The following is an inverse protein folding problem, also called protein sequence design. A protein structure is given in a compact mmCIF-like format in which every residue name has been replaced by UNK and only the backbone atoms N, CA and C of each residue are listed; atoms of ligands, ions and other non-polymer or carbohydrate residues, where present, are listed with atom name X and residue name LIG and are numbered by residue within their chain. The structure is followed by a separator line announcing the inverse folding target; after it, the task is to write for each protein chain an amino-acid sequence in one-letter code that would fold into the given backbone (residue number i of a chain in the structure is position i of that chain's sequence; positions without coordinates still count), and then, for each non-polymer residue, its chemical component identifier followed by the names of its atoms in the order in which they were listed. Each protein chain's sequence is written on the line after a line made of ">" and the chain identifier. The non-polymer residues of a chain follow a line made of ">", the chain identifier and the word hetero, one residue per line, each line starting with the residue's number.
data_IF_855504239229
#
_entry.id   IF_855504239229
#
_cell.length_a   1.000
_cell.length_b   1.000
_cell.length_c   1.000
_cell.angle_alpha   90.00
_cell.angle_beta   90.00
_cell.angle_gamma   90.00
#
_symmetry.space_group_name_H-M   'P 1'
#
loop_
_entity.id
_entity.type
_entity.pdbx_description
1 polymer ?
#
# COMPACT_ATOMS: atom_id res chain seq x y z
N UNK A 1 -7.24 25.87 12.78
CA UNK A 1 -8.36 25.62 12.61
C UNK A 1 -8.89 23.90 11.80
N UNK A 2 -9.30 23.04 12.90
CA UNK A 2 -9.54 21.92 11.62
C UNK A 2 -10.61 22.43 10.85
N UNK A 3 -10.60 21.36 9.46
CA UNK A 3 -11.44 21.80 8.23
C UNK A 3 -12.67 21.37 8.97
N UNK A 4 -13.45 22.42 8.69
CA UNK A 4 -15.02 22.24 9.18
C UNK A 4 -15.83 21.66 8.03
N UNK A 5 -15.85 20.97 6.87
CA UNK A 5 -16.10 20.54 5.52
C UNK A 5 -16.48 19.16 5.28
N UNK A 6 -15.32 18.36 5.64
CA UNK A 6 -14.57 17.18 6.33
C UNK A 6 -15.09 16.61 6.87
N UNK A 7 -15.61 15.61 6.79
CA UNK A 7 -16.08 14.85 7.82
C UNK A 7 -14.49 13.97 8.60
N UNK A 8 -14.54 13.39 9.72
CA UNK A 8 -13.95 12.66 10.10
C UNK A 8 -13.14 11.50 9.29
N UNK A 9 -12.17 11.13 9.13
CA UNK A 9 -11.73 9.41 8.39
C UNK A 9 -11.27 8.66 9.25
N UNK A 10 -11.96 7.72 9.56
CA UNK A 10 -11.90 6.08 10.13
C UNK A 10 -11.26 5.62 9.58
N UNK A 11 -10.08 5.01 10.54
CA UNK A 11 -8.89 3.90 9.90
C UNK A 11 -9.43 2.88 10.89
N UNK A 12 -9.30 1.40 10.41
CA UNK A 12 -9.58 0.50 10.78
C UNK A 12 -8.59 -0.80 10.58
N UNK A 13 -8.19 -1.70 11.55
CA UNK A 13 -6.80 -2.43 11.38
C UNK A 13 -7.03 -3.80 10.83
N UNK A 14 -7.99 -4.14 11.03
CA UNK A 14 -8.68 -5.08 10.00
C UNK A 14 -10.14 -5.07 9.81
N UNK A 15 -10.72 -6.30 8.85
CA UNK A 15 -12.26 -6.01 8.28
C UNK A 15 -13.19 -6.61 9.68
N UNK A 16 -12.65 -7.28 10.16
CA UNK A 16 -13.48 -7.33 11.81
C UNK A 16 -13.76 -6.39 12.53
N UNK A 17 -12.87 -5.49 12.64
CA UNK A 17 -13.26 -4.46 13.47
C UNK A 17 -13.92 -2.93 12.58
N UNK A 18 -14.52 -2.99 11.60
CA UNK A 18 -15.61 -2.48 10.66
C UNK A 18 -17.00 -2.86 11.08
N UNK A 19 -17.52 -1.62 11.69
CA UNK A 19 -18.64 -1.91 11.95
C UNK A 19 -20.14 -2.47 11.23
N UNK A 20 -21.28 -3.28 10.98
CA UNK A 20 -22.14 -3.57 10.49
C UNK A 20 -22.86 -2.39 9.89
N UNK A 21 -23.08 -2.58 8.42
CA UNK A 21 -23.82 -1.10 7.61
C UNK A 21 -22.80 -0.18 7.53
N UNK A 22 -21.66 -0.49 7.53
CA UNK A 22 -20.72 0.89 6.55
C UNK A 22 -20.47 0.44 5.49
N UNK A 23 -20.70 1.07 4.41
CA UNK A 23 -20.51 1.13 2.89
C UNK A 23 -18.75 0.49 2.55
N UNK A 24 -18.53 -0.98 2.56
CA UNK A 24 -17.21 -0.88 2.19
C UNK A 24 -16.05 -0.11 1.39
N UNK A 25 -16.74 0.63 0.07
CA UNK A 25 -16.23 2.01 -0.36
C UNK A 25 -15.81 3.29 0.71
N UNK A 26 -16.41 3.41 1.49
CA UNK A 26 -15.55 4.39 2.91
C UNK A 26 -15.20 4.01 3.72
N UNK A 27 -14.59 2.69 3.46
CA UNK A 27 -13.80 2.28 4.73
C UNK A 27 -12.35 2.10 4.11
N UNK A 28 -11.68 3.06 5.34
CA UNK A 28 -10.43 2.62 5.18
C UNK A 28 -9.48 1.57 6.55
N UNK A 29 -9.26 0.18 5.69
CA UNK A 29 -8.72 -1.24 6.27
C UNK A 29 -6.82 -1.40 5.93
N UNK A 30 -6.10 -1.24 7.05
CA UNK A 30 -5.12 -1.22 6.79
C UNK A 30 -4.40 -2.31 6.79
N UNK A 31 -5.25 -3.81 6.96
CA UNK A 31 -4.62 -5.13 6.55
C UNK A 31 -4.64 -4.58 5.21
N UNK A 32 -5.65 -4.46 4.40
CA UNK A 32 -6.17 -4.53 3.32
C UNK A 32 -5.52 -3.79 2.14
N UNK A 33 -4.59 -2.58 2.84
CA UNK A 33 -3.84 -1.83 1.82
C UNK A 33 -2.46 -2.28 1.94
N UNK A 34 -2.29 -2.46 3.06
CA UNK A 34 -0.69 -3.45 3.66
C UNK A 34 -0.36 -4.47 2.59
N UNK A 35 -1.69 -5.61 2.03
CA UNK A 35 -1.89 -6.27 0.88
C UNK A 35 -1.46 -6.07 -0.62
N UNK A 36 -1.64 -4.22 -0.50
CA UNK A 36 -1.73 -4.02 -2.09
C UNK A 36 -0.52 -2.52 -2.47
N UNK A 37 0.52 -3.06 -1.01
CA UNK A 37 1.60 -1.79 -1.16
C UNK A 37 2.05 -2.71 -2.01
N UNK A 38 2.73 -1.37 -3.09
CA UNK A 38 4.10 -2.76 -4.07
C UNK A 38 5.33 -2.40 -3.27
N UNK A 39 6.05 -3.77 -4.21
CA UNK A 39 7.40 -3.41 -3.49
C UNK A 39 8.35 -1.80 -3.93
N UNK A 40 9.05 -2.27 -2.90
CA UNK A 40 10.02 -0.89 -3.01
C UNK A 40 11.10 -0.69 -4.22
N UNK A 41 11.21 -0.02 -4.53
CA UNK A 41 12.11 0.34 -5.90
C UNK A 41 13.76 -0.35 -5.42
N UNK A 42 14.16 -0.33 -4.33
CA UNK A 42 15.41 -1.18 -3.81
C UNK A 42 15.31 -2.68 -3.85
N UNK A 43 13.74 -3.51 -3.32
CA UNK A 43 13.46 -4.66 -3.22
C UNK A 43 13.56 -5.10 -4.78
N UNK A 44 12.95 -4.22 -5.46
CA UNK A 44 12.59 -4.46 -7.37
C UNK A 44 13.83 -4.97 -7.64
N UNK A 45 14.92 -3.89 -7.27
CA UNK A 45 16.13 -3.85 -8.35
C UNK A 45 16.52 -5.07 -7.55
N UNK A 46 17.22 -5.35 -6.62
CA UNK A 46 17.62 -6.99 -6.13
C UNK A 46 16.79 -8.02 -6.70
N UNK A 47 15.33 -8.04 -6.73
CA UNK A 47 14.64 -9.35 -7.31
C UNK A 47 15.25 -9.06 -8.95
N UNK A 48 15.28 -8.03 -9.43
CA UNK A 48 15.82 -7.99 -10.97
C UNK A 48 17.02 -8.98 -11.56
N UNK A 49 18.26 -8.36 -10.58
CA UNK A 49 19.69 -9.37 -10.56
C UNK A 49 19.33 -10.65 -10.34
N UNK A 50 18.55 -10.90 -9.01
CA UNK A 50 18.40 -12.37 -8.77
C UNK A 50 17.62 -13.36 -9.81
N UNK A 51 16.78 -12.93 -10.07
CA UNK A 51 15.66 -13.09 -10.93
C UNK A 51 16.14 -13.56 -12.53
N UNK A 52 16.90 -12.33 -12.75
CA UNK A 52 17.12 -11.89 -14.51
C UNK A 52 18.32 -12.03 -15.16
N UNK A 53 19.50 -11.97 -13.57
CA UNK A 53 20.44 -12.43 -13.62
C UNK A 53 20.95 -10.83 -14.16
N UNK A 54 20.72 -9.74 -14.71
CA UNK A 54 21.01 -8.74 -15.03
C UNK A 54 22.38 -8.13 -14.31
N UNK A 55 22.99 -6.98 -14.69
CA UNK A 55 23.85 -6.20 -13.90
C UNK A 55 23.16 -5.19 -13.00
N UNK A 56 23.92 -5.32 -12.04
CA UNK A 56 23.02 -3.81 -10.96
C UNK A 56 23.27 -2.89 -11.58
N UNK A 57 24.23 -2.25 -12.64
CA UNK A 57 24.06 -1.15 -13.03
C UNK A 57 22.91 -0.93 -13.98
N UNK A 58 22.52 -1.96 -14.64
CA UNK A 58 21.32 -1.92 -15.73
C UNK A 58 19.91 -2.04 -14.83
N UNK A 59 19.94 -2.27 -13.45
CA UNK A 59 18.37 -2.61 -12.80
C UNK A 59 18.56 -0.80 -12.41
N UNK A 60 19.08 -0.14 -12.08
CA UNK A 60 18.99 1.24 -11.83
C UNK A 60 17.76 2.17 -13.19
N UNK A 61 18.29 1.42 -14.59
CA UNK A 61 17.69 2.10 -15.47
C UNK A 61 16.16 1.39 -15.62
N UNK A 62 15.38 0.59 -14.86
CA UNK A 62 14.62 -0.43 -15.23
C UNK A 62 13.47 -0.26 -14.44
N UNK A 63 13.97 0.65 -12.99
CA UNK A 63 13.30 0.91 -11.85
C UNK A 63 12.06 2.01 -11.87
#
# INVERSE_FOLDING_TARGET
>A
MPEPNLPPLFVYESEASVPGGVDPAQVVVIDRLSTQLPELPSVKRTRLVETHGILQEHSFTLV
#
